data_IF_851568287661
#
_entry.id   IF_851568287661
#
_cell.length_a   1.000
_cell.length_b   1.000
_cell.length_c   1.000
_cell.angle_alpha   90.00
_cell.angle_beta   90.00
_cell.angle_gamma   90.00
#
_symmetry.space_group_name_H-M   'P 1'
#
loop_
_entity.id
_entity.type
_entity.pdbx_description
1 polymer ?
#
# COMPACT_ATOMS: atom_id res chain seq x y z
N UNK A 1 17.30 -5.00 1.69
CA UNK A 1 16.52 -3.76 1.39
C UNK A 1 16.56 -4.04 3.08
N UNK A 2 15.80 -2.40 3.66
CA UNK A 2 15.73 -2.59 4.70
C UNK A 2 14.52 -3.53 4.99
N UNK A 3 14.86 -4.04 6.11
CA UNK A 3 13.53 -4.32 7.03
C UNK A 3 12.48 -3.27 7.61
N UNK A 4 11.31 -3.85 7.20
CA UNK A 4 10.30 -2.76 7.49
C UNK A 4 10.97 -1.80 8.74
N UNK A 5 11.20 -2.40 9.44
CA UNK A 5 11.64 -2.01 10.94
C UNK A 5 12.83 -1.26 10.62
N UNK A 6 13.86 -1.49 9.94
CA UNK A 6 14.59 -0.43 10.17
C UNK A 6 14.87 0.52 8.79
N UNK A 7 13.38 0.44 7.89
CA UNK A 7 13.15 1.56 7.47
C UNK A 7 12.47 2.10 8.03
N UNK A 8 11.87 1.75 9.50
CA UNK A 8 11.46 2.93 9.92
C UNK A 8 12.27 3.44 11.08
N UNK A 9 13.30 2.74 11.27
CA UNK A 9 14.03 3.72 12.39
C UNK A 9 14.67 4.46 11.54
N UNK A 10 14.64 4.14 9.95
CA UNK A 10 15.87 5.56 9.20
C UNK A 10 14.53 6.46 9.25
N UNK A 11 13.34 6.50 8.70
CA UNK A 11 12.25 7.17 8.37
C UNK A 11 12.22 7.99 10.09
N UNK A 12 11.96 7.20 10.92
CA UNK A 12 11.76 7.35 11.96
C UNK A 12 12.93 8.12 12.63
N UNK A 13 13.77 7.67 12.34
CA UNK A 13 15.20 8.11 12.96
C UNK A 13 15.03 9.47 13.02
N UNK A 14 13.97 9.26 11.93
CA UNK A 14 13.59 11.46 12.37
C UNK A 14 12.56 11.21 12.52
N UNK A 15 11.80 10.46 12.51
CA UNK A 15 10.52 10.50 12.86
C UNK A 15 10.46 9.82 14.15
N UNK A 16 10.96 9.24 14.56
CA UNK A 16 10.99 8.54 15.39
C UNK A 16 12.23 8.53 16.31
N UNK A 17 12.64 9.02 15.74
CA UNK A 17 12.87 8.95 16.48
C UNK A 17 12.56 8.10 17.47
N UNK A 18 12.57 8.99 17.31
CA UNK A 18 12.13 9.00 18.41
C UNK A 18 11.62 8.36 19.06
N UNK A 19 11.19 8.20 18.78
CA UNK A 19 10.76 7.50 19.30
C UNK A 19 10.54 6.99 19.67
N UNK A 20 10.40 7.10 19.86
CA UNK A 20 9.85 6.73 20.14
C UNK A 20 9.38 6.02 20.97
N UNK A 21 9.52 5.60 21.29
CA UNK A 21 8.88 5.39 21.43
C UNK A 21 8.55 4.88 22.52
N UNK A 22 8.10 5.46 22.96
CA UNK A 22 7.53 4.36 24.05
C UNK A 22 6.45 5.25 23.53
N UNK A 23 5.72 4.13 23.85
CA UNK A 23 4.08 4.23 23.49
C UNK A 23 3.21 5.48 24.20
N UNK A 24 3.86 5.88 24.82
CA UNK A 24 3.39 6.78 25.82
C UNK A 24 3.32 7.97 25.13
N UNK A 25 3.91 8.03 24.18
CA UNK A 25 3.57 9.35 23.18
C UNK A 25 2.49 9.34 21.99
N UNK A 26 2.04 8.09 22.09
CA UNK A 26 0.94 7.84 21.16
C UNK A 26 -0.16 8.98 21.29
N UNK A 27 -0.68 9.00 22.60
CA UNK A 27 -2.02 10.11 22.74
C UNK A 27 -1.89 11.28 22.32
N UNK A 28 -0.75 12.19 22.01
CA UNK A 28 -0.20 13.12 21.83
C UNK A 28 0.23 13.16 20.76
N UNK A 29 0.23 12.07 19.56
CA UNK A 29 0.46 11.95 18.71
C UNK A 29 -0.21 12.47 17.65
N UNK A 30 -1.90 12.10 17.88
CA UNK A 30 -2.63 12.68 17.03
C UNK A 30 -2.29 13.79 16.26
N UNK A 31 -1.76 14.79 16.86
CA UNK A 31 -2.06 15.96 16.51
C UNK A 31 -0.87 16.00 15.63
N UNK A 32 0.18 15.57 16.32
CA UNK A 32 1.79 16.01 15.90
C UNK A 32 1.62 15.04 14.62
N UNK A 33 1.06 14.47 14.31
CA UNK A 33 1.62 12.92 13.25
C UNK A 33 0.74 13.80 11.90
N UNK A 34 -0.10 14.68 12.19
CA UNK A 34 -0.63 15.01 11.09
C UNK A 34 -0.01 15.76 9.73
N UNK A 35 0.16 14.65 8.31
CA UNK A 35 1.13 14.64 8.08
C UNK A 35 1.02 16.05 7.23
N UNK A 36 2.49 16.40 6.37
CA UNK A 36 2.05 17.80 5.49
C UNK A 36 1.20 17.53 4.24
N UNK A 37 1.12 16.13 3.81
CA UNK A 37 0.46 16.34 2.24
C UNK A 37 -1.12 15.13 2.54
N UNK A 38 -1.67 15.25 3.66
CA UNK A 38 -2.86 14.14 4.29
C UNK A 38 -1.97 12.68 3.63
N UNK A 39 -1.19 12.06 3.31
CA UNK A 39 -0.66 11.10 3.37
C UNK A 39 -1.12 10.11 4.43
N UNK A 40 -1.85 10.60 5.79
CA UNK A 40 -2.81 9.62 6.49
C UNK A 40 -3.81 9.43 5.87
N UNK A 41 -4.46 10.38 5.66
CA UNK A 41 -5.39 10.22 5.07
C UNK A 41 -5.98 9.38 3.77
N UNK A 42 -4.48 10.10 2.78
CA UNK A 42 -4.55 8.93 1.39
C UNK A 42 -4.58 7.69 1.89
N UNK A 43 -3.99 6.80 2.78
CA UNK A 43 -3.59 5.77 3.16
C UNK A 43 -4.58 5.17 3.76
N UNK A 44 -5.63 5.96 4.35
CA UNK A 44 -6.83 4.96 4.59
C UNK A 44 -7.79 4.90 3.26
N UNK A 45 -8.03 6.08 2.67
CA UNK A 45 -8.77 5.68 1.69
C UNK A 45 -8.49 4.56 1.09
N UNK A 46 -7.10 4.59 0.59
CA UNK A 46 -6.84 3.63 -0.03
C UNK A 46 -6.80 2.03 0.40
N UNK A 47 -6.89 1.94 1.86
CA UNK A 47 -7.04 0.75 2.49
C UNK A 47 -8.69 0.59 2.27
N UNK A 48 -9.80 1.34 2.71
CA UNK A 48 -11.04 1.35 1.73
C UNK A 48 -10.88 0.76 0.56
N UNK A 49 -10.30 1.69 -0.10
CA UNK A 49 -10.55 1.07 -1.79
C UNK A 49 -10.28 -0.25 -1.46
N UNK A 50 -9.02 -0.92 -1.00
CA UNK A 50 -8.42 -2.17 -1.37
C UNK A 50 -9.93 -3.33 -0.66
N UNK A 51 -10.27 -2.75 0.58
CA UNK A 51 -11.39 -3.66 0.98
C UNK A 51 -12.46 -3.57 -0.18
N UNK A 52 -12.89 -2.97 -0.50
CA UNK A 52 -14.00 -2.69 -1.17
C UNK A 52 -13.77 -3.82 -2.70
N UNK A 53 -12.38 -3.80 -3.07
CA UNK A 53 -12.17 -4.97 -4.41
C UNK A 53 -12.46 -6.36 -3.83
N UNK A 54 -12.17 -6.62 -2.39
CA UNK A 54 -12.49 -8.37 -1.75
C UNK A 54 -13.80 -8.07 -2.05
N UNK A 55 -14.96 -7.34 -1.75
CA UNK A 55 -16.13 -7.24 -1.80
C UNK A 55 -17.03 -7.79 -2.83
N UNK A 56 -16.73 -7.19 -4.12
CA UNK A 56 -17.16 -6.93 -5.64
C UNK A 56 -15.80 -8.56 -5.98
N UNK A 57 -14.33 -9.20 -5.72
CA UNK A 57 -14.55 -9.84 -6.45
C UNK A 57 -14.32 -11.02 -5.65
N UNK A 58 -14.39 -11.25 -4.53
CA UNK A 58 -14.13 -12.57 -3.76
C UNK A 58 -15.55 -12.97 -3.16
N UNK A 59 -16.58 -12.00 -3.32
CA UNK A 59 -17.92 -12.32 -2.57
C UNK A 59 -18.73 -13.60 -2.99
N UNK A 60 -18.52 -13.89 -4.51
CA UNK A 60 -19.05 -14.38 -5.36
C UNK A 60 -18.54 -15.85 -4.94
N UNK A 61 -16.85 -16.06 -4.34
CA UNK A 61 -16.27 -17.13 -4.02
C UNK A 61 -15.56 -17.50 -5.08
N UNK A 62 -15.19 -17.00 -6.24
CA UNK A 62 -14.32 -17.16 -7.64
C UNK A 62 -13.11 -17.42 -7.08
N UNK A 63 -12.34 -18.52 -7.68
CA UNK A 63 -10.91 -18.30 -7.50
C UNK A 63 -10.43 -17.05 -8.52
N UNK A 64 -9.50 -16.83 -7.51
CA UNK A 64 -8.88 -14.85 -8.38
C UNK A 64 -7.55 -15.57 -9.20
N UNK A 65 -8.02 -14.68 -10.12
CA UNK A 65 -6.47 -14.58 -11.16
C UNK A 65 -5.35 -14.53 -10.58
N UNK A 66 -5.33 -14.00 -9.56
CA UNK A 66 -3.93 -13.81 -8.72
C UNK A 66 -3.44 -15.05 -8.11
N UNK A 67 -4.54 -15.77 -7.84
CA UNK A 67 -4.24 -16.83 -7.00
C UNK A 67 -3.46 -17.89 -8.17
N UNK A 68 -4.13 -18.23 -9.23
CA UNK A 68 -3.27 -18.91 -10.39
C UNK A 68 -1.79 -17.80 -10.67
N UNK A 69 -1.62 -16.82 -11.00
CA UNK A 69 -0.74 -15.97 -11.43
C UNK A 69 0.36 -16.66 -10.12
N UNK A 70 -0.13 -16.48 -8.52
CA UNK A 70 0.90 -16.95 -7.60
C UNK A 70 1.07 -18.13 -7.32
N UNK A 71 0.43 -19.15 -8.09
CA UNK A 71 0.81 -20.52 -8.11
C UNK A 71 1.75 -21.06 -9.03
N UNK A 72 2.03 -20.04 -9.95
CA UNK A 72 2.79 -20.46 -10.87
C UNK A 72 4.51 -19.52 -10.62
N UNK A 73 4.45 -18.58 -9.79
CA UNK A 73 5.32 -18.16 -9.10
C UNK A 73 5.61 -16.70 -10.01
N UNK A 74 4.56 -16.27 -10.64
CA UNK A 74 5.09 -15.05 -11.09
C UNK A 74 3.87 -13.87 -10.78
N UNK A 75 4.04 -13.63 -9.64
CA UNK A 75 2.87 -13.10 -8.79
C UNK A 75 3.59 -11.73 -8.93
N UNK A 76 5.20 -11.49 -7.75
CA UNK A 76 5.90 -10.27 -8.09
C UNK A 76 5.50 -9.87 -9.01
N UNK A 77 6.11 -10.53 -10.21
CA UNK A 77 6.29 -9.69 -11.51
C UNK A 77 5.31 -9.37 -11.52
N UNK A 78 3.96 -9.40 -12.14
CA UNK A 78 2.76 -9.37 -12.44
C UNK A 78 2.33 -8.09 -11.51
N UNK A 79 2.05 -8.15 -10.42
CA UNK A 79 2.21 -6.68 -9.57
C UNK A 79 3.04 -5.57 -9.64
N UNK A 80 4.26 -5.95 -10.10
CA UNK A 80 5.11 -4.69 -10.48
C UNK A 80 4.79 -4.12 -11.94
N UNK A 81 4.33 -5.11 -12.86
CA UNK A 81 3.97 -4.70 -14.37
C UNK A 81 2.71 -4.11 -13.97
N UNK A 82 1.61 -3.82 -13.13
CA UNK A 82 0.16 -4.07 -13.24
C UNK A 82 0.55 -2.28 -12.75
N UNK A 83 1.23 -2.14 -11.38
CA UNK A 83 1.75 -0.89 -10.86
C UNK A 83 2.09 0.18 -11.76
N UNK A 84 2.92 -0.51 -12.59
CA UNK A 84 3.89 0.29 -13.56
C UNK A 84 2.64 0.88 -14.91
N UNK A 85 2.02 -0.49 -14.95
CA UNK A 85 0.77 -0.13 -15.99
C UNK A 85 -0.03 1.18 -15.83
N UNK A 86 -0.71 1.31 -14.07
CA UNK A 86 -1.43 1.74 -13.82
C UNK A 86 -0.62 3.71 -13.75
N UNK A 87 1.09 3.52 -13.39
CA UNK A 87 1.02 4.69 -12.83
C UNK A 87 1.38 5.19 -14.32
N UNK A 88 1.64 4.81 -15.59
CA UNK A 88 1.70 5.02 -16.94
C UNK A 88 1.06 5.77 -17.28
N UNK A 89 -0.28 5.37 -17.09
CA UNK A 89 -1.52 5.79 -17.57
C UNK A 89 -2.64 6.92 -16.55
N UNK A 90 -1.93 6.92 -15.56
CA UNK A 90 -3.04 7.67 -14.52
C UNK A 90 -3.51 9.32 -14.72
N UNK A 91 -2.70 9.67 -15.81
CA UNK A 91 -2.85 11.24 -15.93
C UNK A 91 -3.83 11.42 -17.65
N UNK A 92 -4.15 10.13 -18.30
CA UNK A 92 -4.31 9.96 -19.45
C UNK A 92 -5.88 9.27 -19.57
N UNK A 93 -6.57 8.86 -19.03
CA UNK A 93 -7.92 8.33 -18.97
C UNK A 93 -9.16 9.16 -17.83
N UNK A 94 -8.93 10.28 -17.83
CA UNK A 94 -9.40 11.07 -16.91
C UNK A 94 -9.96 10.98 -15.48
N UNK A 95 -9.53 9.98 -14.75
CA UNK A 95 -9.80 9.10 -13.71
C UNK A 95 -8.65 9.46 -12.97
N UNK A 96 -7.72 10.34 -12.78
CA UNK A 96 -6.21 10.01 -12.34
C UNK A 96 -6.06 9.60 -10.69
N UNK A 97 -6.89 9.46 -9.92
CA UNK A 97 -7.04 9.07 -8.80
C UNK A 97 -7.71 7.71 -8.72
N UNK A 98 -8.17 6.99 -9.37
CA UNK A 98 -9.17 5.87 -9.52
C UNK A 98 -7.46 5.06 -9.90
N UNK A 99 -6.73 5.44 -11.04
CA UNK A 99 -5.44 4.76 -11.34
C UNK A 99 -4.57 4.75 -10.13
N UNK A 100 -4.40 6.02 -9.24
CA UNK A 100 -3.00 5.68 -8.58
C UNK A 100 -3.53 4.99 -7.56
N UNK A 101 -4.98 4.25 -6.82
CA UNK A 101 -4.96 3.78 -5.80
C UNK A 101 -4.78 2.54 -6.42
N UNK A 102 -5.10 2.18 -7.69
CA UNK A 102 -4.98 0.53 -8.45
C UNK A 102 -3.65 0.51 -8.27
N UNK A 103 -2.84 1.46 -8.73
CA UNK A 103 -1.13 1.13 -8.29
C UNK A 103 -0.64 1.10 -7.17
N UNK A 104 -1.32 1.87 -6.13
CA UNK A 104 -1.13 1.61 -4.73
C UNK A 104 -1.51 0.51 -3.88
N UNK A 105 -2.41 -0.33 -4.63
CA UNK A 105 -2.95 -1.42 -4.43
C UNK A 105 -2.02 -2.83 -5.10
N UNK A 106 -1.77 -2.36 -5.92
CA UNK A 106 -0.23 -3.50 -6.73
C UNK A 106 0.75 -3.28 -5.75
N UNK A 107 1.20 -2.50 -5.42
CA UNK A 107 2.41 -1.85 -4.82
C UNK A 107 2.10 -2.48 -3.34
N UNK A 108 0.92 -2.56 -2.87
CA UNK A 108 0.94 -3.66 -1.16
C UNK A 108 1.00 -4.78 -1.72
N UNK A 109 0.05 -5.19 -2.59
CA UNK A 109 0.46 -6.72 -3.17
C UNK A 109 1.79 -6.84 -3.62
N UNK A 110 2.48 -6.02 -4.36
CA UNK A 110 4.07 -6.48 -4.57
C UNK A 110 5.06 -6.47 -2.87
N UNK A 111 4.21 -5.47 -1.88
CA UNK A 111 5.57 -5.46 -1.09
C UNK A 111 4.98 -7.30 -0.36
N UNK A 112 3.54 -7.91 -0.19
CA UNK A 112 3.45 -8.98 0.02
C UNK A 112 4.29 -9.82 -0.61
N UNK A 113 4.40 -10.18 -1.84
CA UNK A 113 4.74 -11.52 -2.39
C UNK A 113 6.36 -11.10 -2.63
N UNK A 114 6.88 -9.55 -2.34
CA UNK A 114 8.44 -9.70 -2.89
C UNK A 114 8.95 -10.28 -0.95
N UNK A 115 8.24 -10.30 0.05
CA UNK A 115 8.64 -11.25 1.41
C UNK A 115 8.66 -12.32 0.94
N UNK A 116 8.14 -12.91 0.34
CA UNK A 116 8.11 -14.39 0.14
C UNK A 116 9.33 -15.56 0.26
#
# INVERSE_FOLDING_TARGET
MLTLTKKFDMINAWSLAGSVMDGTLDEDYPIMSKCKYDEDQTLDLAKEYIKSTYSQHYANGNFQTLDLIESIGDAEAFCRSNAIKYLSRYNKKGRPQDDILKAVHYCVLLYYFSSK
#
